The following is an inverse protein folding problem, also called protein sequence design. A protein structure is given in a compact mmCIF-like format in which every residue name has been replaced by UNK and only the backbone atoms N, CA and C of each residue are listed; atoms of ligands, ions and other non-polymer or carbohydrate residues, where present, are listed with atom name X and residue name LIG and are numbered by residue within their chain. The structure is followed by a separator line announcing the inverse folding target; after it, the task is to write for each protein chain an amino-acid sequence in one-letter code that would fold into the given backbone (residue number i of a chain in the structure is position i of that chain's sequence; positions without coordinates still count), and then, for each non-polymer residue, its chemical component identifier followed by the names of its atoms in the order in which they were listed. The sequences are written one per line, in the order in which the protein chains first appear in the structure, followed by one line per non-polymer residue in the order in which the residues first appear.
data_IF_646517196482
#
_entry.id   IF_646517196482
#
_cell.length_a   1.000
_cell.length_b   1.000
_cell.length_c   1.000
_cell.angle_alpha   90.00
_cell.angle_beta   90.00
_cell.angle_gamma   90.00
#
_symmetry.space_group_name_H-M   'P 1'
#
loop_
_entity.id
_entity.type
_entity.pdbx_description
1 polymer ?
#
# COMPACT_ATOMS: atom_id res chain seq x y z
N UNK A 1 -4.94 -12.02 3.49
CA UNK A 1 -5.85 -11.71 5.21
C UNK A 1 -6.19 -10.63 5.46
N UNK A 2 -7.49 -10.08 5.42
CA UNK A 2 -7.64 -8.46 5.48
C UNK A 2 -7.38 -8.35 7.36
N UNK A 3 -6.80 -7.76 7.51
CA UNK A 3 -6.50 -7.50 9.25
C UNK A 3 -7.27 -6.29 9.21
N UNK A 4 -8.05 -6.41 10.29
CA UNK A 4 -9.59 -5.32 10.74
C UNK A 4 -9.03 -4.91 11.92
N UNK A 5 -9.01 -3.35 12.14
CA UNK A 5 -9.39 -3.08 13.71
C UNK A 5 -10.52 -2.55 14.24
N UNK A 6 -11.07 -3.34 15.23
CA UNK A 6 -12.49 -3.23 16.06
C UNK A 6 -12.63 -2.11 17.15
N UNK A 7 -13.44 -1.34 17.27
CA UNK A 7 -13.60 -0.49 18.30
C UNK A 7 -15.07 -0.58 18.91
N UNK A 8 -14.78 -0.94 19.92
CA UNK A 8 -16.23 -1.49 20.57
C UNK A 8 -16.42 0.20 21.48
N UNK A 9 -17.80 0.67 21.19
CA UNK A 9 -18.15 1.99 22.23
C UNK A 9 -19.91 1.30 22.45
N UNK A 10 -19.60 1.28 23.96
CA UNK A 10 -20.83 0.54 24.16
C UNK A 10 -21.25 -0.96 24.07
N UNK A 11 -22.50 -0.75 23.22
CA UNK A 11 -23.27 -1.55 22.51
C UNK A 11 -22.64 -1.79 20.81
N UNK A 12 -22.10 -0.99 20.42
CA UNK A 12 -21.95 -0.64 19.10
C UNK A 12 -20.36 -1.25 18.59
N UNK A 13 -20.10 -1.96 17.60
CA UNK A 13 -18.87 -2.83 17.36
C UNK A 13 -18.52 -1.58 16.39
N UNK A 14 -17.43 -0.84 15.54
CA UNK A 14 -17.18 -0.56 14.74
C UNK A 14 -15.81 -1.66 14.40
N UNK A 15 -16.32 -1.98 12.73
CA UNK A 15 -15.12 -2.33 12.56
C UNK A 15 -14.68 -1.60 11.14
N UNK A 16 -13.57 -1.71 10.77
CA UNK A 16 -12.99 -0.99 9.80
C UNK A 16 -11.73 -1.73 9.25
N UNK A 17 -11.63 -1.69 7.53
CA UNK A 17 -10.37 -2.46 7.38
C UNK A 17 -9.55 -1.31 7.18
N UNK A 18 -8.62 -0.95 7.43
CA UNK A 18 -7.14 -0.18 7.61
C UNK A 18 -6.82 -0.34 6.21
N UNK A 19 -6.70 -1.28 5.27
CA UNK A 19 -6.17 -1.35 4.15
C UNK A 19 -6.62 -0.76 2.99
N UNK A 20 -7.15 0.90 3.42
CA UNK A 20 -7.53 1.93 2.32
C UNK A 20 -6.23 2.28 1.13
N UNK A 21 -5.07 1.71 1.65
CA UNK A 21 -4.10 1.62 0.76
C UNK A 21 -3.02 0.29 0.92
N UNK A 22 -3.06 -0.33 0.09
CA UNK A 22 -1.92 -1.74 0.22
C UNK A 22 -0.48 -1.71 0.01
N UNK A 23 0.27 -1.42 1.49
CA UNK A 23 1.60 -1.22 1.63
C UNK A 23 1.69 -0.31 2.95
N UNK A 24 3.01 -0.23 3.33
CA UNK A 24 3.52 1.19 4.42
C UNK A 24 3.54 1.96 3.17
N UNK A 25 3.62 3.09 4.24
CA UNK A 25 4.34 4.44 3.21
C UNK A 25 5.63 4.38 2.60
N UNK A 26 6.51 3.67 3.14
CA UNK A 26 8.15 3.01 2.74
C UNK A 26 7.85 2.44 1.50
N UNK A 27 6.97 1.71 1.46
CA UNK A 27 6.42 0.82 0.02
C UNK A 27 5.96 2.21 -1.21
N UNK A 28 5.18 3.01 -0.21
CA UNK A 28 4.72 3.98 -1.76
C UNK A 28 5.91 4.76 -2.13
N UNK A 29 6.61 5.48 -1.25
CA UNK A 29 7.52 6.03 -1.52
C UNK A 29 8.73 5.55 -2.26
N UNK A 30 8.84 4.29 -2.19
CA UNK A 30 9.81 3.31 -2.69
C UNK A 30 9.30 3.18 -4.52
N UNK A 31 7.88 3.32 -4.08
CA UNK A 31 7.42 2.65 -6.04
C UNK A 31 7.12 4.37 -6.58
N UNK A 32 7.25 5.39 -6.58
CA UNK A 32 6.98 6.28 -6.27
C UNK A 32 8.38 7.12 -7.23
N UNK A 33 9.35 6.57 -6.42
CA UNK A 33 10.36 6.92 -7.20
C UNK A 33 11.19 5.62 -7.74
N UNK A 34 10.64 5.04 -8.03
CA UNK A 34 11.12 3.35 -8.75
C UNK A 34 11.23 3.80 -10.35
N UNK A 35 12.42 4.29 -10.78
CA UNK A 35 12.68 3.29 -11.74
C UNK A 35 12.93 1.95 -13.00
N UNK A 36 12.63 0.86 -13.95
CA UNK A 36 13.25 -0.07 -14.17
C UNK A 36 14.64 -0.07 -14.19
N UNK A 37 15.28 -1.09 -13.63
CA UNK A 37 16.46 -1.26 -13.49
C UNK A 37 17.00 -2.87 -13.47
N UNK A 38 16.83 -3.63 -14.55
CA UNK A 38 17.40 -5.27 -14.41
C UNK A 38 18.75 -5.28 -13.61
N UNK A 39 19.09 -5.80 -13.28
CA UNK A 39 19.97 -6.40 -12.33
C UNK A 39 20.89 -7.39 -13.42
N UNK A 40 21.92 -6.22 -13.45
CA UNK A 40 22.97 -7.51 -14.52
C UNK A 40 23.84 -8.06 -13.91
N UNK A 41 23.74 -9.37 -13.90
CA UNK A 41 24.37 -10.73 -13.42
C UNK A 41 25.59 -10.68 -14.30
N UNK A 42 26.69 -11.48 -13.42
CA UNK A 42 28.00 -11.96 -13.93
C UNK A 42 27.91 -12.71 -14.63
N UNK A 43 28.98 -13.66 -14.92
CA UNK A 43 28.93 -14.90 -16.19
C UNK A 43 28.81 -16.08 -15.18
N UNK A 44 28.88 -16.02 -14.24
CA UNK A 44 29.18 -16.59 -12.43
C UNK A 44 27.57 -16.73 -11.88
N UNK A 45 26.74 -16.33 -12.33
CA UNK A 45 25.11 -16.29 -11.56
C UNK A 45 25.65 -15.52 -10.38
N UNK A 46 26.36 -14.80 -9.66
CA UNK A 46 26.58 -14.57 -8.48
C UNK A 46 26.33 -13.07 -7.86
N UNK A 47 24.86 -13.02 -7.67
CA UNK A 47 23.86 -11.60 -7.22
C UNK A 47 24.90 -11.23 -6.41
N UNK A 48 25.36 -10.54 -5.79
CA UNK A 48 26.66 -9.83 -4.76
C UNK A 48 26.49 -8.48 -5.47
N UNK A 49 25.39 -7.87 -4.31
CA UNK A 49 24.96 -6.56 -3.76
C UNK A 49 25.90 -5.37 -4.96
N UNK A 50 25.78 -5.31 -6.33
CA UNK A 50 25.87 -4.63 -7.30
C UNK A 50 25.19 -2.88 -7.21
N UNK A 51 25.70 -2.25 -6.88
CA UNK A 51 25.16 -0.55 -6.88
C UNK A 51 24.84 -0.68 -8.29
N UNK A 52 23.60 -0.03 -8.56
CA UNK A 52 23.69 0.03 -10.15
C UNK A 52 24.66 1.08 -10.54
N UNK A 53 25.09 1.11 -12.22
CA UNK A 53 25.79 1.45 -12.70
C UNK A 53 25.28 2.84 -13.54
N UNK A 54 24.29 3.36 -12.74
CA UNK A 54 23.48 4.36 -13.60
C UNK A 54 23.32 5.58 -12.70
N UNK A 55 23.93 6.66 -13.32
CA UNK A 55 24.31 7.97 -12.16
C UNK A 55 22.93 8.51 -11.39
N UNK A 56 21.76 8.33 -12.29
CA UNK A 56 20.83 8.93 -11.79
C UNK A 56 19.75 7.90 -10.34
N UNK A 57 20.11 6.82 -9.98
CA UNK A 57 19.73 6.00 -9.88
C UNK A 57 20.76 5.83 -8.12
N UNK A 58 19.76 6.33 -6.83
CA UNK A 58 20.15 5.99 -5.76
C UNK A 58 20.28 5.26 -4.91
N UNK A 59 19.37 4.27 -5.26
CA UNK A 59 19.55 2.76 -4.09
C UNK A 59 18.58 1.95 -5.20
N UNK A 60 19.47 0.45 -5.13
CA UNK A 60 18.30 -1.00 -5.27
C UNK A 60 17.26 -1.26 -4.49
N UNK A 61 16.19 -0.91 -5.01
CA UNK A 61 14.87 -1.58 -4.48
C UNK A 61 14.70 -2.88 -4.03
N UNK A 62 14.79 -3.36 -5.62
CA UNK A 62 14.79 -5.00 -5.59
C UNK A 62 15.62 -5.66 -7.13
N UNK A 63 15.16 -6.44 -7.68
CA UNK A 63 15.89 -6.90 -9.18
C UNK A 63 15.89 -6.43 -10.31
N UNK A 64 14.51 -5.74 -10.11
CA UNK A 64 13.84 -4.78 -11.25
C UNK A 64 13.63 -3.15 -11.10
N UNK A 65 13.93 -2.96 -10.24
CA UNK A 65 14.04 -1.74 -9.69
C UNK A 65 14.99 -1.01 -8.99
N UNK A 66 15.02 0.29 -9.17
CA UNK A 66 15.77 1.37 -8.59
C UNK A 66 15.05 2.96 -8.16
N UNK A 67 15.56 3.16 -7.27
CA UNK A 67 15.20 4.52 -7.00
C UNK A 67 15.85 5.70 -7.62
N UNK A 68 15.35 6.87 -8.14
CA UNK A 68 15.92 7.33 -9.12
C UNK A 68 14.98 9.01 -8.96
N UNK A 69 13.93 9.46 -8.98
CA UNK A 69 13.53 10.44 -8.45
C UNK A 69 13.92 10.88 -7.29
N UNK A 70 14.62 11.70 -6.46
CA UNK A 70 14.61 12.31 -5.37
C UNK A 70 14.15 13.86 -5.72
N UNK A 71 14.02 14.36 -6.98
CA UNK A 71 13.26 15.29 -6.87
C UNK A 71 12.18 15.72 -6.93
N UNK A 72 10.90 14.61 -7.05
CA UNK A 72 9.61 14.68 -6.55
C UNK A 72 9.56 15.11 -5.37
N UNK A 73 10.57 14.71 -4.69
CA UNK A 73 10.32 14.92 -3.33
C UNK A 73 11.33 15.94 -2.36
N UNK A 74 10.82 17.92 -3.01
CA UNK A 74 10.81 19.04 -2.64
C UNK A 74 10.89 19.26 -1.53
N UNK A 75 9.73 18.76 -0.68
CA UNK A 75 9.26 19.11 0.92
C UNK A 75 10.45 18.45 1.68
N UNK A 76 10.64 17.28 1.44
CA UNK A 76 11.55 16.51 2.48
C UNK A 76 13.14 16.54 1.85
N UNK A 77 13.42 17.46 0.42
CA UNK A 77 14.64 17.63 0.26
C UNK A 77 14.98 19.06 0.74
N UNK A 78 14.38 19.79 0.88
CA UNK A 78 14.10 21.52 1.48
C UNK A 78 14.00 20.84 2.99
N UNK A 79 13.35 20.62 3.91
CA UNK A 79 13.40 20.36 5.37
C UNK A 79 14.12 19.14 6.30
N UNK A 80 13.83 18.20 5.33
CA UNK A 80 15.00 16.72 5.22
C UNK A 80 16.45 16.75 6.13
N UNK A 81 16.71 15.61 6.83
CA UNK A 81 18.08 15.79 6.78
C UNK A 81 19.25 15.49 5.42
N UNK A 82 20.11 16.70 5.83
CA UNK A 82 20.72 16.80 4.35
C UNK A 82 22.12 15.70 4.47
N UNK A 83 22.45 15.75 2.91
CA UNK A 83 23.79 14.90 2.96
C UNK A 83 23.60 13.64 3.57
N UNK A 84 22.51 13.16 3.00
CA UNK A 84 22.11 11.92 3.25
C UNK A 84 20.76 11.52 2.84
N UNK A 85 20.77 11.56 1.37
CA UNK A 85 19.46 11.44 0.49
C UNK A 85 19.05 9.90 0.76
N UNK A 86 19.93 9.01 0.32
CA UNK A 86 20.09 7.93 -0.04
C UNK A 86 19.45 7.04 1.29
N UNK A 87 19.79 7.66 2.49
CA UNK A 87 19.10 7.09 3.89
C UNK A 87 17.96 7.78 4.29
N UNK A 88 17.80 8.87 4.02
CA UNK A 88 16.54 9.78 4.19
C UNK A 88 15.29 8.58 3.33
N UNK A 89 15.35 8.66 1.99
CA UNK A 89 14.59 7.78 0.95
C UNK A 89 14.47 6.06 1.30
N UNK A 90 15.53 5.55 1.76
CA UNK A 90 15.25 4.23 1.77
C UNK A 90 14.42 3.88 3.35
N UNK A 91 13.93 4.88 4.03
CA UNK A 91 13.54 5.29 4.85
C UNK A 91 13.88 3.98 6.15
N UNK A 92 14.33 4.44 7.00
CA UNK A 92 14.89 3.41 8.26
C UNK A 92 13.03 2.46 8.65
N UNK A 93 13.28 0.92 9.45
CA UNK A 93 12.70 0.61 9.98
C UNK A 93 11.75 1.34 11.23
N UNK A 94 10.70 1.21 12.20
CA UNK A 94 10.65 1.92 13.18
C UNK A 94 9.88 0.36 14.01
N UNK A 95 10.38 0.64 15.83
CA UNK A 95 9.94 -0.66 16.11
C UNK A 95 8.54 -0.23 17.14
N UNK A 96 7.36 -0.23 16.48
CA UNK A 96 6.05 0.09 16.70
C UNK A 96 5.92 -0.53 18.00
N UNK A 97 6.06 -2.03 17.89
CA UNK A 97 5.31 -2.71 19.51
C UNK A 97 6.60 -2.90 20.60
N UNK A 98 8.00 -2.46 20.45
CA UNK A 98 8.70 -1.98 21.51
C UNK A 98 8.95 -0.92 22.41
N UNK A 99 8.39 0.04 21.38
CA UNK A 99 7.96 1.77 21.35
C UNK A 99 6.38 2.22 22.24
N UNK A 100 6.16 1.22 23.19
CA UNK A 100 5.23 1.54 24.15
C UNK A 100 5.09 1.84 25.42
N UNK A 101 6.24 2.49 25.68
CA UNK A 101 6.37 3.11 26.97
C UNK A 101 7.30 4.48 26.77
N UNK A 102 6.65 5.45 27.42
CA UNK A 102 7.58 7.28 27.35
C UNK A 102 9.08 6.93 27.58
N UNK A 103 9.40 5.82 28.86
CA UNK A 103 10.84 6.13 29.16
C UNK A 103 11.12 5.15 28.01
N UNK A 104 11.08 4.56 27.20
CA UNK A 104 12.56 3.99 26.48
C UNK A 104 12.78 5.22 25.37
N UNK A 105 11.85 6.45 25.36
CA UNK A 105 12.75 7.54 24.33
C UNK A 105 13.42 7.91 24.63
N UNK A 106 14.34 8.06 26.26
CA UNK A 106 15.50 8.17 26.67
C UNK A 106 16.78 6.59 26.57
N UNK A 107 16.19 5.96 25.83
CA UNK A 107 17.09 4.67 25.47
C UNK A 107 18.50 5.09 24.96
N UNK A 108 19.72 4.78 25.75
CA UNK A 108 21.04 5.52 24.57
C UNK A 108 21.60 4.57 24.03
N UNK A 109 20.67 3.67 23.36
CA UNK A 109 21.29 2.64 22.24
C UNK A 109 19.84 1.92 21.44
N UNK A 110 20.17 1.60 20.20
CA UNK A 110 19.13 1.11 18.91
C UNK A 110 18.40 -0.04 19.59
N UNK A 111 17.51 -0.24 20.05
CA UNK A 111 16.80 -1.70 20.36
C UNK A 111 17.10 -2.83 19.21
N UNK A 112 17.18 -4.15 20.18
CA UNK A 112 17.60 -5.53 19.26
C UNK A 112 16.78 -5.54 17.80
N UNK A 113 17.07 -6.52 17.07
CA UNK A 113 16.41 -6.51 15.12
C UNK A 113 15.09 -7.23 16.03
N UNK A 114 15.13 -8.31 17.39
CA UNK A 114 13.98 -8.91 17.44
C UNK A 114 12.48 -7.30 17.73
N UNK A 115 12.96 -6.36 18.61
CA UNK A 115 12.45 -5.26 18.81
C UNK A 115 11.19 -4.88 17.66
N UNK A 116 11.91 -4.94 16.21
CA UNK A 116 11.20 -4.23 14.90
C UNK A 116 10.08 -5.52 14.55
N UNK A 117 10.29 -6.60 15.05
CA UNK A 117 9.02 -7.56 14.73
C UNK A 117 7.75 -6.52 15.11
N UNK A 118 7.10 -7.16 13.82
CA UNK A 118 5.28 -6.78 13.58
C UNK A 118 4.52 -7.88 14.41
N UNK A 119 3.96 -7.67 15.22
CA UNK A 119 2.98 -8.34 16.34
C UNK A 119 1.40 -8.27 15.22
N UNK A 120 0.97 -7.17 14.91
CA UNK A 120 0.13 -6.77 13.71
C UNK A 120 0.06 -7.61 12.40
N UNK A 121 1.14 -7.79 11.84
CA UNK A 121 1.42 -8.11 10.54
C UNK A 121 1.85 -9.71 11.05
N UNK A 122 2.14 -10.31 11.93
CA UNK A 122 3.01 -11.57 12.14
C UNK A 122 3.96 -11.88 11.09
N UNK A 123 5.17 -10.75 11.24
CA UNK A 123 6.29 -10.70 10.09
C UNK A 123 7.51 -9.93 11.07
N UNK A 124 8.51 -10.68 10.74
CA UNK A 124 10.21 -10.62 11.22
C UNK A 124 10.36 -9.32 10.76
N UNK A 125 11.53 -8.35 11.17
CA UNK A 125 12.21 -7.48 10.65
C UNK A 125 13.19 -8.25 9.96
N UNK A 126 13.23 -8.07 8.49
CA UNK A 126 14.65 -8.78 8.09
C UNK A 126 15.97 -7.99 8.15
N UNK A 127 17.10 -8.51 8.31
CA UNK A 127 18.47 -8.04 8.42
C UNK A 127 19.19 -7.19 7.77
N UNK A 128 18.17 -6.65 6.83
CA UNK A 128 18.62 -5.57 5.20
C UNK A 128 18.07 -4.80 6.10
N UNK A 129 16.52 -4.39 6.53
CA UNK A 129 15.68 -3.41 7.27
C UNK A 129 16.44 -3.33 8.59
N UNK A 130 16.72 -4.00 9.29
CA UNK A 130 17.28 -3.27 10.74
C UNK A 130 18.42 -2.99 10.13
N UNK A 131 19.55 -3.67 9.15
CA UNK A 131 21.09 -2.76 8.97
C UNK A 131 20.72 -1.04 8.70
N UNK A 132 19.55 -1.11 7.66
CA UNK A 132 19.52 0.61 7.27
C UNK A 132 19.17 1.28 8.66
N UNK A 133 18.57 0.79 9.81
CA UNK A 133 18.39 1.67 10.77
C UNK A 133 19.61 1.60 11.93
N UNK A 134 20.34 0.66 11.97
CA UNK A 134 21.95 0.81 11.99
C UNK A 134 22.75 1.68 11.38
N UNK A 135 22.73 2.09 10.46
CA UNK A 135 23.14 2.79 8.90
C UNK A 135 22.88 4.16 9.73
N UNK A 136 21.50 4.77 9.79
CA UNK A 136 20.79 5.70 10.13
C UNK A 136 21.04 6.22 11.63
N UNK A 137 21.06 5.60 12.04
CA UNK A 137 21.90 6.08 13.74
C UNK A 137 22.90 6.14 14.03
N UNK A 138 23.83 5.42 13.08
CA UNK A 138 25.38 5.90 12.96
C UNK A 138 25.54 6.99 12.09
N UNK A 139 25.21 7.31 11.22
CA UNK A 139 25.11 8.73 10.38
C UNK A 139 24.98 9.75 10.79
N UNK A 140 23.78 10.21 11.18
CA UNK A 140 23.59 10.91 12.03
C UNK A 140 23.77 10.99 13.83
N UNK A 141 24.69 10.54 13.78
CA UNK A 141 25.37 10.48 15.53
C UNK A 141 24.17 10.45 16.32
N UNK A 142 23.30 9.64 16.63
CA UNK A 142 22.26 9.31 16.84
C UNK A 142 22.71 9.28 18.81
N UNK A 143 22.06 9.75 19.86
CA UNK A 143 22.81 9.17 21.11
C UNK A 143 21.72 8.63 21.93
N UNK A 144 20.41 8.88 21.90
CA UNK A 144 19.17 8.81 21.91
C UNK A 144 17.96 8.04 21.26
N UNK A 145 17.21 7.23 22.11
CA UNK A 145 16.22 6.81 21.08
C UNK A 145 14.98 7.77 20.58
N UNK A 146 15.40 9.08 20.99
CA UNK A 146 14.57 10.40 20.67
C UNK A 146 15.06 11.14 19.74
N UNK A 147 16.42 10.86 19.30
CA UNK A 147 17.23 11.23 18.02
C UNK A 147 16.75 10.34 17.24
N UNK A 148 16.56 9.19 17.21
CA UNK A 148 15.74 8.70 16.29
C UNK A 148 14.52 8.55 15.89
N UNK A 149 14.05 8.62 16.84
CA UNK A 149 12.18 8.91 16.94
C UNK A 149 12.19 10.00 16.33
N UNK A 150 12.66 11.05 16.90
CA UNK A 150 12.51 12.98 15.95
C UNK A 150 12.63 12.64 14.53
N UNK A 151 13.67 11.77 14.32
CA UNK A 151 14.12 11.64 12.71
C UNK A 151 13.06 11.06 11.89
N UNK A 152 12.49 9.85 12.43
CA UNK A 152 11.98 8.79 12.21
C UNK A 152 10.50 9.30 11.54
N UNK A 153 10.01 10.19 12.73
CA UNK A 153 8.43 11.04 12.56
C UNK A 153 8.85 12.18 11.61
N UNK A 154 9.63 12.94 12.06
CA UNK A 154 9.74 14.12 10.55
C UNK A 154 9.57 13.73 9.31
N UNK A 155 10.66 12.57 9.24
CA UNK A 155 10.97 11.75 8.07
C UNK A 155 9.06 11.45 7.48
N UNK A 156 8.14 11.19 8.35
CA UNK A 156 7.05 10.28 8.12
C UNK A 156 5.83 11.68 7.78
N UNK A 157 6.13 12.30 8.48
CA UNK A 157 5.51 13.82 7.85
C UNK A 157 6.06 14.63 6.41
N UNK A 158 7.13 14.27 6.46
CA UNK A 158 7.74 14.77 5.41
C UNK A 158 7.45 14.56 3.72
N UNK A 159 7.56 13.33 4.16
CA UNK A 159 7.34 11.79 2.87
C UNK A 159 5.81 12.19 2.71
N UNK A 160 4.99 12.31 4.10
CA UNK A 160 3.33 12.51 3.12
C UNK A 160 3.23 13.48 2.93
N UNK A 161 3.71 14.74 3.36
CA UNK A 161 3.52 16.01 2.29
C UNK A 161 3.88 15.73 1.35
N UNK A 162 5.16 15.41 0.93
CA UNK A 162 5.55 15.22 -0.72
C UNK A 162 4.86 14.63 -1.55
N UNK A 163 4.21 13.33 -1.26
CA UNK A 163 2.84 12.60 -1.48
C UNK A 163 1.86 13.36 -1.76
N UNK A 164 1.20 13.58 -0.64
CA UNK A 164 0.05 14.55 -0.70
C UNK A 164 0.07 15.67 -1.50
N UNK A 165 0.83 16.30 -1.92
CA UNK A 165 1.12 17.31 -2.66
C UNK A 165 1.55 17.13 -4.26
N UNK A 166 1.75 16.10 -4.56
CA UNK A 166 1.81 15.22 -6.25
C UNK A 166 0.94 15.03 -6.27
N UNK A 167 -0.22 14.09 -5.13
CA UNK A 167 -1.60 13.44 -5.77
C UNK A 167 -2.36 15.34 -5.84
N UNK A 168 -2.05 16.11 -4.91
CA UNK A 168 -3.01 17.09 -5.44
C UNK A 168 -2.77 17.85 -6.78
N UNK A 169 -1.71 17.82 -7.15
CA UNK A 169 -1.10 18.57 -8.63
C UNK A 169 -2.00 17.42 -9.61
N UNK A 170 -1.87 16.10 -9.70
CA UNK A 170 -2.49 15.20 -9.81
C UNK A 170 -3.62 15.52 -10.24
N UNK A 171 -4.19 15.08 -9.70
CA UNK A 171 -5.78 15.55 -9.56
C UNK A 171 -6.69 16.81 -9.44
N UNK A 172 -5.78 17.69 -9.74
CA UNK A 172 -6.27 19.00 -9.89
C UNK A 172 -6.20 19.67 -10.98
N UNK A 173 -4.90 19.01 -11.68
CA UNK A 173 -4.13 18.98 -13.27
C UNK A 173 -5.45 17.94 -14.27
N UNK A 174 -5.89 16.80 -13.44
CA UNK A 174 -6.91 16.24 -14.17
C UNK A 174 -8.45 16.32 -13.91
N UNK A 175 -9.35 16.92 -13.18
CA UNK A 175 -10.65 17.31 -12.90
C UNK A 175 -10.46 18.23 -12.34
N UNK A 176 -9.47 19.61 -12.48
CA UNK A 176 -9.97 20.79 -11.69
C UNK A 176 -10.77 20.79 -10.38
N UNK A 177 -10.35 20.22 -9.57
CA UNK A 177 -11.24 19.84 -8.07
C UNK A 177 -9.43 19.48 -7.17
N UNK A 178 -9.55 20.21 -6.07
CA UNK A 178 -8.44 20.61 -4.86
C UNK A 178 -9.33 19.35 -4.15
N UNK A 179 -8.25 17.78 -3.88
CA UNK A 179 -8.53 17.48 -3.13
C UNK A 179 -8.34 17.63 -1.31
N UNK A 180 -7.81 18.65 -0.88
CA UNK A 180 -8.15 19.65 0.00
C UNK A 180 -9.47 20.31 0.64
N UNK A 181 -10.09 20.43 -0.46
CA UNK A 181 -11.22 20.97 0.01
C UNK A 181 -12.21 19.31 0.01
N UNK A 182 -11.73 18.46 -0.01
CA UNK A 182 -12.76 17.16 0.76
C UNK A 182 -12.36 16.80 1.85
N UNK A 183 -13.71 16.34 2.63
CA UNK A 183 -13.47 15.35 3.99
C UNK A 183 -13.08 13.82 3.69
N UNK A 184 -13.39 13.57 2.27
CA UNK A 184 -13.09 11.98 2.06
C UNK A 184 -12.95 12.04 0.49
N UNK A 185 -12.20 11.04 -0.09
CA UNK A 185 -11.83 10.90 -1.30
C UNK A 185 -13.24 10.13 -2.04
N UNK A 186 -14.21 9.47 -1.68
CA UNK A 186 -15.50 9.47 -2.20
C UNK A 186 -16.23 10.80 -2.47
N UNK A 187 -16.39 11.49 -1.42
CA UNK A 187 -16.65 13.06 -1.88
C UNK A 187 -16.38 13.96 -2.98
N UNK A 188 -14.80 13.68 -2.83
CA UNK A 188 -14.44 14.02 -4.21
C UNK A 188 -14.58 13.33 -5.25
N UNK A 189 -14.69 11.80 -5.41
CA UNK A 189 -14.76 11.25 -6.58
C UNK A 189 -15.97 11.63 -7.31
N UNK A 190 -17.10 11.79 -6.07
CA UNK A 190 -18.71 12.02 -6.57
C UNK A 190 -18.73 13.21 -7.28
N UNK A 191 -18.17 14.51 -6.71
CA UNK A 191 -18.25 15.51 -7.66
C UNK A 191 -16.98 15.64 -8.80
N UNK A 192 -16.46 14.91 -8.73
CA UNK A 192 -15.59 14.37 -10.08
C UNK A 192 -15.81 14.19 -11.26
N UNK A 193 -16.64 13.04 -10.79
CA UNK A 193 -18.06 11.99 -11.63
C UNK A 193 -18.72 13.28 -11.85
N UNK A 194 -19.91 13.59 -11.44
CA UNK A 194 -20.79 14.72 -12.08
C UNK A 194 -19.94 16.09 -12.74
N UNK A 195 -19.18 16.39 -12.36
CA UNK A 195 -18.15 17.60 -12.95
C UNK A 195 -17.59 17.08 -15.03
N UNK A 196 -17.38 15.64 -14.81
CA UNK A 196 -16.93 15.31 -15.55
C UNK A 196 -18.12 14.77 -16.52
N UNK A 197 -18.94 14.43 -16.23
CA UNK A 197 -20.00 13.58 -17.17
C UNK A 197 -21.53 14.98 -17.58
N UNK A 198 -21.37 15.57 -16.61
CA UNK A 198 -22.33 16.68 -16.70
C UNK A 198 -23.44 16.08 -16.19
N UNK A 199 -23.54 14.77 -16.07
CA UNK A 199 -25.22 14.40 -15.46
C UNK A 199 -25.74 14.99 -14.01
N UNK A 200 -27.17 15.45 -14.11
CA UNK A 200 -28.20 15.29 -13.09
C UNK A 200 -28.86 14.83 -13.03
N UNK A 201 -28.64 13.78 -11.35
CA UNK A 201 -29.18 12.41 -11.08
C UNK A 201 -30.32 13.47 -9.75
N UNK A 202 -31.93 13.49 -10.36
CA UNK A 202 -32.92 14.25 -9.46
C UNK A 202 -32.79 13.58 -7.39
N UNK A 203 -33.16 13.77 -7.06
CA UNK A 203 -32.76 13.43 -5.56
C UNK A 203 -34.37 13.57 -4.58
N UNK A 204 -34.20 12.26 -3.85
CA UNK A 204 -35.58 11.95 -3.58
C UNK A 204 -36.19 12.93 -3.08
N UNK A 205 -36.74 13.15 -2.76
CA UNK A 205 -37.97 13.64 -2.00
C UNK A 205 -39.16 13.54 -1.12
N UNK A 206 -39.26 11.85 -1.32
CA UNK A 206 -40.21 10.90 -0.44
C UNK A 206 -39.09 10.30 0.86
N UNK A 207 -39.35 9.88 1.71
CA UNK A 207 -38.79 8.92 2.58
C UNK A 207 -38.36 7.96 2.04
N UNK A 208 -39.76 7.46 1.65
CA UNK A 208 -40.36 5.84 1.59
C UNK A 208 -39.96 5.33 0.29
N UNK A 209 -39.56 6.56 -0.51
CA UNK A 209 -38.63 6.12 -1.59
C UNK A 209 -37.28 5.82 -1.60
N UNK A 210 -36.74 6.65 -0.81
CA UNK A 210 -35.17 6.30 -0.28
C UNK A 210 -35.05 5.08 0.16
N UNK A 211 -36.24 4.80 1.74
CA UNK A 211 -36.33 3.39 2.70
C UNK A 211 -36.34 2.07 1.22
N UNK A 212 -37.18 2.01 0.33
CA UNK A 212 -36.90 1.07 -0.27
C UNK A 212 -36.18 0.70 -1.59
N UNK A 213 -35.46 1.99 -2.06
CA UNK A 213 -33.94 2.07 -2.95
C UNK A 213 -32.35 1.36 -1.68
N UNK A 214 -32.84 1.99 -0.20
CA UNK A 214 -32.26 1.61 0.52
C UNK A 214 -32.12 -0.07 1.11
N UNK A 215 -33.27 -0.68 1.50
CA UNK A 215 -33.73 -1.83 1.36
C UNK A 215 -33.15 -2.67 0.64
N UNK A 216 -33.27 -2.50 -1.22
CA UNK A 216 -32.60 -2.77 -2.24
C UNK A 216 -30.95 -2.90 -2.12
N UNK A 217 -30.18 -2.30 -1.43
CA UNK A 217 -28.78 -1.96 -1.82
C UNK A 217 -28.17 -3.74 -1.36
N UNK A 218 -27.23 -4.28 -2.15
CA UNK A 218 -26.98 -5.42 -2.01
C UNK A 218 -25.14 -5.10 -2.07
N UNK A 219 -24.63 -5.60 -1.54
CA UNK A 219 -22.71 -5.44 -1.50
C UNK A 219 -22.47 -6.70 -2.54
N UNK A 220 -21.43 -6.73 -2.92
CA UNK A 220 -21.02 -7.89 -3.85
C UNK A 220 -21.22 -9.29 -3.53
N UNK A 221 -21.31 -9.95 -4.23
CA UNK A 221 -21.77 -11.43 -4.11
C UNK A 221 -20.21 -12.07 -3.94
N UNK A 222 -20.89 -12.89 -2.67
CA UNK A 222 -19.15 -14.19 -2.96
C UNK A 222 -19.56 -15.38 -2.38
N UNK A 223 -19.02 -16.03 -3.14
CA UNK A 223 -20.01 -17.80 -3.13
C UNK A 223 -18.30 -18.91 -3.19
N UNK A 224 -18.87 -19.61 -2.27
CA UNK A 224 -17.79 -20.45 -1.96
C UNK A 224 -18.85 -22.03 -2.28
N UNK A 225 -18.88 -22.53 -4.06
CA UNK A 225 -19.48 -23.24 -3.68
C UNK A 225 -18.78 -24.84 -3.49
N UNK A 226 -17.59 -25.05 -3.13
CA UNK A 226 -16.25 -25.61 -2.40
C UNK A 226 -15.26 -25.56 -1.61
N UNK A 227 -15.35 -26.22 -0.57
CA UNK A 227 -14.40 -25.73 0.63
C UNK A 227 -12.98 -26.01 -0.19
N UNK A 228 -12.87 -26.61 -0.91
CA UNK A 228 -11.53 -26.60 -1.55
C UNK A 228 -11.75 -27.13 -2.85
N UNK A 229 -10.52 -26.46 -3.49
CA UNK A 229 -10.66 -27.46 -5.18
C UNK A 229 -8.91 -26.89 -5.39
N UNK A 230 -8.24 -28.73 -5.29
CA UNK A 230 -6.73 -28.34 -5.71
C UNK A 230 -6.69 -28.55 -7.35
N UNK A 231 -5.56 -28.56 -8.09
CA UNK A 231 -5.33 -28.53 -9.20
C UNK A 231 -4.49 -29.98 -9.49
N UNK A 232 -4.70 -30.63 -10.41
CA UNK A 232 -3.88 -32.24 -10.64
C UNK A 232 -3.20 -32.09 -12.41
N UNK A 233 -1.88 -30.99 -12.03
CA UNK A 233 -1.35 -31.33 -13.36
C UNK A 233 -0.13 -30.93 -13.38
N UNK A 234 0.91 -31.30 -14.01
CA UNK A 234 2.47 -31.37 -13.87
C UNK A 234 3.10 -30.34 -13.41
N UNK A 235 2.42 -28.82 -13.41
CA UNK A 235 3.08 -27.32 -12.30
C UNK A 235 2.49 -27.38 -10.83
N UNK A 236 1.56 -28.48 -10.57
CA UNK A 236 1.92 -28.61 -9.07
C UNK A 236 2.80 -29.70 -8.35
N UNK A 237 3.05 -28.97 -6.98
CA UNK A 237 5.00 -30.18 -6.43
C UNK A 237 4.11 -30.96 -5.77
N UNK A 238 2.97 -31.36 -5.75
CA UNK A 238 2.44 -32.37 -5.34
C UNK A 238 1.51 -33.25 -6.59
N UNK A 239 2.13 -33.11 -7.86
CA UNK A 239 1.62 -34.21 -8.71
C UNK A 239 2.00 -35.39 -9.07
N UNK A 240 1.00 -36.30 -9.01
CA UNK A 240 1.39 -38.22 -8.76
C UNK A 240 1.30 -38.41 -10.05
N UNK A 241 1.97 -38.88 -10.74
CA UNK A 241 2.30 -39.49 -12.06
C UNK A 241 1.71 -40.78 -11.99
N UNK A 242 1.04 -41.10 -11.35
CA UNK A 242 0.25 -42.86 -11.68
C UNK A 242 -0.57 -42.93 -12.48
N UNK A 243 -0.13 -44.81 -13.13
CA UNK A 243 -0.65 -45.09 -14.23
C UNK A 243 -1.50 -44.19 -15.42
N UNK A 244 -1.58 -45.15 -16.57
CA UNK A 244 -2.14 -44.40 -18.03
C UNK A 244 -3.72 -44.51 -17.44
N UNK A 245 -4.66 -45.27 -16.88
CA UNK A 245 -5.51 -45.32 -15.85
C UNK A 245 -6.45 -44.30 -15.02
N UNK A 246 -4.98 -43.60 -14.64
CA UNK A 246 -5.29 -42.79 -13.90
C UNK A 246 -4.79 -41.18 -14.52
N UNK A 247 -3.79 -41.84 -15.77
CA UNK A 247 -4.20 -40.32 -16.31
C UNK A 247 -5.27 -39.80 -17.25
N UNK A 248 -6.14 -40.78 -17.25
CA UNK A 248 -7.95 -40.41 -17.74
C UNK A 248 -8.62 -40.00 -16.41
N UNK A 249 -8.14 -40.19 -15.40
CA UNK A 249 -8.86 -39.39 -13.96
C UNK A 249 -8.28 -37.84 -14.14
N UNK A 250 -8.55 -37.43 -14.58
CA UNK A 250 -9.05 -36.16 -14.43
C UNK A 250 -7.65 -35.09 -14.39
N UNK A 251 -6.94 -34.77 -15.57
CA UNK A 251 -5.95 -33.46 -15.55
C UNK A 251 -6.73 -32.25 -15.29
N UNK A 252 -6.59 -31.71 -14.34
CA UNK A 252 -7.22 -30.48 -13.89
C UNK A 252 -6.24 -29.11 -13.47
N UNK A 253 -6.90 -27.63 -14.33
CA UNK A 253 -6.02 -26.62 -13.98
C UNK A 253 -7.47 -25.84 -13.48
N UNK A 254 -7.06 -24.62 -12.74
CA UNK A 254 -8.04 -23.92 -12.35
C UNK A 254 -7.70 -22.31 -12.75
N UNK A 255 -8.61 -22.09 -13.18
CA UNK A 255 -8.79 -20.50 -13.68
C UNK A 255 -9.39 -19.21 -13.07
N UNK A 256 -8.49 -18.34 -12.94
CA UNK A 256 -8.36 -17.36 -12.15
C UNK A 256 -9.03 -16.16 -12.90
N UNK A 257 -9.83 -15.90 -12.90
CA UNK A 257 -10.53 -14.05 -13.90
C UNK A 257 -11.00 -13.31 -12.91
N UNK A 258 -10.28 -11.94 -13.23
CA UNK A 258 -10.95 -11.01 -12.35
C UNK A 258 -10.96 -10.35 -13.33
N UNK A 259 -12.19 -9.18 -13.08
CA UNK A 259 -13.03 -8.09 -13.84
C UNK A 259 -12.23 -7.00 -14.05
N UNK A 260 -11.42 -6.41 -14.52
CA UNK A 260 -11.01 -4.97 -14.58
C UNK A 260 -12.02 -4.37 -14.38
N UNK A 261 -11.99 -3.60 -13.08
CA UNK A 261 -12.92 -2.46 -12.79
C UNK A 261 -14.43 -2.57 -13.04
N UNK A 262 -14.77 -3.48 -12.33
CA UNK A 262 -16.20 -4.20 -12.26
C UNK A 262 -17.12 -3.12 -12.09
N UNK A 263 -17.20 -2.45 -10.63
CA UNK A 263 -18.42 -1.71 -10.41
C UNK A 263 -17.77 0.04 -11.60
N UNK A 264 -17.09 0.43 -11.79
CA UNK A 264 -17.01 1.37 -13.06
C UNK A 264 -17.50 1.14 -14.33
N UNK A 265 -17.15 -0.05 -14.59
CA UNK A 265 -17.21 -1.02 -15.81
C UNK A 265 -19.59 -1.08 -15.46
N UNK A 266 -19.83 -1.26 -15.17
CA UNK A 266 -21.16 -0.91 -14.41
C UNK A 266 -21.90 0.02 -14.73
N UNK A 267 -21.07 1.18 -14.06
CA UNK A 267 -21.61 2.67 -14.26
C UNK A 267 -21.99 3.33 -15.64
N UNK A 268 -20.55 2.76 -16.39
CA UNK A 268 -21.21 2.70 -17.80
C UNK A 268 -22.21 2.48 -18.83
N UNK A 269 -23.10 1.69 -18.11
CA UNK A 269 -24.23 1.47 -18.82
C UNK A 269 -25.23 2.41 -18.32
N UNK A 270 -26.43 2.20 -19.09
CA UNK A 270 -27.63 2.92 -18.72
C UNK A 270 -28.17 2.80 -17.22
N UNK A 271 -27.99 3.75 -16.55
CA UNK A 271 -28.43 3.61 -14.96
C UNK A 271 -29.70 4.43 -14.62
N UNK A 272 -30.60 4.22 -13.23
CA UNK A 272 -31.62 5.37 -12.91
C UNK A 272 -31.13 6.59 -12.87
N UNK A 273 -31.31 7.80 -13.25
CA UNK A 273 -30.70 9.25 -13.01
C UNK A 273 -32.05 9.90 -12.63
N UNK A 274 -33.46 9.57 -12.66
CA UNK A 274 -34.59 10.33 -12.22
C UNK A 274 -35.90 9.57 -13.11
N UNK A 275 -36.74 10.36 -12.25
CA UNK A 275 -38.30 9.73 -12.90
C UNK A 275 -38.61 9.04 -11.98
N UNK A 276 -38.31 8.92 -11.12
CA UNK A 276 -38.48 8.44 -9.91
C UNK A 276 -40.02 9.08 -8.95
N UNK A 277 -41.37 7.96 -9.22
CA UNK A 277 -42.93 8.48 -9.00
C UNK A 277 -43.25 7.03 -8.70
#
# INVERSE_FOLDING_TARGET
MESYLTLDIGNQRYMNSLQLIPGSLDSHISNLGAEPCKKEVDKDENSLNLSCKKPSHLYRIDSDRCFAHPERFSITREHGPKGRDELVFRKAPFPYDWFNTPEKIDATSLPSIEAFNSILNKSKCSEKAYKIAQEVWESFDMKTFRNYHDFYLNLDVLLLADCLEGFRKLIKGKFGLDIAHYVSFPSFAKDALYKTTGQEIELFTDDNMYLFCEKGIRGGISMVSNRQVKANNPQCPDFVPETEEAMKKLYTCLLYVDANALYTGAMMQSMPIGGHR
#
